data_IF_773669050661
#
_entry.id   IF_773669050661
#
_cell.length_a   1.000
_cell.length_b   1.000
_cell.length_c   1.000
_cell.angle_alpha   90.00
_cell.angle_beta   90.00
_cell.angle_gamma   90.00
#
_symmetry.space_group_name_H-M   'P 1'
#
loop_
_entity.id
_entity.type
_entity.pdbx_description
1 polymer ?
#
# COMPACT_ATOMS: atom_id res chain seq x y z
N UNK A 1 -10.15 -25.23 3.44
CA UNK A 1 -9.68 -24.11 2.94
C UNK A 1 -9.46 -23.08 4.17
N UNK A 2 -8.36 -22.76 4.63
CA UNK A 2 -7.52 -21.67 6.10
C UNK A 2 -8.68 -20.40 5.08
N UNK A 3 -8.96 -19.92 5.74
CA UNK A 3 -9.76 -18.01 5.54
C UNK A 3 -8.97 -17.25 5.57
N UNK A 4 -8.27 -17.03 4.46
CA UNK A 4 -7.26 -15.56 4.44
C UNK A 4 -8.13 -14.46 4.42
N UNK A 5 -7.29 -14.08 5.64
CA UNK A 5 -7.84 -12.48 5.78
C UNK A 5 -7.39 -11.06 5.02
N UNK A 6 -8.38 -10.54 4.61
CA UNK A 6 -7.70 -9.81 3.48
C UNK A 6 -8.65 -8.15 3.87
N UNK A 7 -7.71 -7.27 4.20
CA UNK A 7 -8.21 -5.66 4.35
C UNK A 7 -7.48 -4.92 3.38
N UNK A 8 -7.82 -3.57 3.68
CA UNK A 8 -7.25 -2.79 2.58
C UNK A 8 -7.16 -1.25 3.11
N UNK A 9 -6.45 -0.65 2.68
CA UNK A 9 -6.24 0.51 3.15
C UNK A 9 -5.90 1.38 2.34
N UNK A 10 -6.25 2.68 2.02
CA UNK A 10 -5.81 3.59 1.41
C UNK A 10 -4.41 4.10 1.58
N UNK A 11 -3.56 4.68 0.64
CA UNK A 11 -2.04 5.14 0.85
C UNK A 11 -2.26 6.49 1.32
N UNK A 12 -1.14 7.22 2.11
CA UNK A 12 -1.16 8.35 2.55
C UNK A 12 -1.97 8.69 3.56
N UNK A 13 -2.00 7.65 4.03
CA UNK A 13 -2.53 7.07 5.66
C UNK A 13 -1.88 7.86 6.73
N UNK A 14 -2.56 8.42 7.74
CA UNK A 14 -2.11 8.80 8.82
C UNK A 14 -1.15 7.61 9.84
N UNK A 15 -0.09 8.00 10.24
CA UNK A 15 0.52 6.57 11.47
C UNK A 15 -0.57 6.63 12.51
N UNK A 16 -0.67 5.67 12.51
CA UNK A 16 -2.18 4.83 13.64
C UNK A 16 -3.01 5.15 13.06
N UNK A 17 -3.39 5.33 11.96
CA UNK A 17 -4.80 4.87 11.56
C UNK A 17 -4.92 3.40 11.66
N UNK A 18 -6.26 3.28 11.87
CA UNK A 18 -6.44 1.83 12.40
C UNK A 18 -7.24 1.13 10.87
N UNK A 19 -6.51 0.03 10.53
CA UNK A 19 -6.78 -0.43 9.61
C UNK A 19 -8.39 -1.91 9.50
N UNK A 20 -8.11 -2.86 10.45
CA UNK A 20 -8.96 -4.04 10.88
C UNK A 20 -8.73 -4.92 11.81
N UNK A 21 -9.18 -5.67 12.71
CA UNK A 21 -9.48 -5.68 13.85
C UNK A 21 -9.15 -7.46 14.03
N UNK A 22 -8.16 -7.69 13.62
CA UNK A 22 -7.20 -9.21 13.42
C UNK A 22 -8.07 -9.81 14.61
N UNK A 23 -7.90 -9.68 15.58
CA UNK A 23 -8.21 -10.02 16.58
C UNK A 23 -9.95 -11.24 16.53
N UNK A 24 -10.89 -9.73 16.50
CA UNK A 24 -11.92 -10.43 16.13
C UNK A 24 -12.21 -11.30 15.18
N UNK A 25 -11.70 -11.39 14.15
CA UNK A 25 -11.69 -11.79 12.57
C UNK A 25 -11.36 -13.52 12.56
N UNK A 26 -9.90 -13.45 13.28
CA UNK A 26 -9.46 -14.67 14.01
C UNK A 26 -10.04 -15.25 15.01
N UNK A 27 -10.94 -14.80 15.60
CA UNK A 27 -11.30 -15.36 16.88
C UNK A 27 -11.07 -15.22 17.88
N UNK A 28 -9.59 -14.92 18.26
CA UNK A 28 -8.56 -14.48 19.70
C UNK A 28 -9.23 -13.97 20.51
N UNK A 29 -9.16 -14.10 21.90
CA UNK A 29 -9.60 -13.42 22.64
C UNK A 29 -8.49 -12.03 23.40
N UNK A 30 -9.03 -10.96 23.19
CA UNK A 30 -8.39 -9.71 23.17
C UNK A 30 -7.33 -9.77 24.84
N UNK A 31 -8.01 -10.36 25.67
CA UNK A 31 -7.40 -9.93 27.23
C UNK A 31 -6.14 -11.25 26.83
N UNK A 32 -6.10 -12.15 26.30
CA UNK A 32 -5.06 -13.35 26.22
C UNK A 32 -3.68 -12.86 25.08
N UNK A 33 -3.65 -11.70 24.20
CA UNK A 33 -3.05 -11.28 23.23
C UNK A 33 -1.80 -10.91 23.42
N UNK A 34 -1.86 -10.05 24.89
CA UNK A 34 -0.32 -9.48 25.74
C UNK A 34 -0.02 -10.86 25.91
N UNK A 35 0.00 -12.07 26.78
CA UNK A 35 0.45 -13.22 27.59
C UNK A 35 0.69 -13.67 26.27
N UNK A 36 0.09 -13.92 25.14
CA UNK A 36 0.39 -14.86 24.27
C UNK A 36 1.45 -14.31 22.99
N UNK A 37 1.53 -13.03 22.92
CA UNK A 37 3.17 -11.86 22.39
C UNK A 37 2.49 -11.79 21.27
N UNK A 38 1.49 -11.25 21.03
CA UNK A 38 1.10 -11.48 19.38
C UNK A 38 2.21 -10.20 18.68
N UNK A 39 2.78 -10.71 17.69
CA UNK A 39 2.93 -9.41 16.32
C UNK A 39 3.29 -9.77 15.37
N UNK A 40 3.29 -9.15 14.54
CA UNK A 40 3.58 -8.57 13.03
C UNK A 40 4.99 -9.39 12.88
N UNK A 41 5.26 -10.28 12.20
CA UNK A 41 6.77 -10.68 11.30
C UNK A 41 6.77 -9.32 10.27
N UNK A 42 7.32 -8.62 9.85
CA UNK A 42 7.42 -7.81 8.57
C UNK A 42 8.66 -8.52 7.65
N UNK A 43 8.65 -8.43 6.65
CA UNK A 43 9.82 -9.02 5.76
C UNK A 43 10.78 -7.77 5.34
N UNK A 44 11.14 -8.19 3.60
CA UNK A 44 12.07 -7.05 3.75
C UNK A 44 11.46 -5.30 3.79
N UNK A 45 10.23 -5.36 3.51
CA UNK A 45 9.81 -3.96 3.42
C UNK A 45 9.79 -2.95 4.74
N UNK A 46 10.27 -3.75 5.79
CA UNK A 46 10.25 -3.21 7.22
C UNK A 46 8.79 -3.47 7.61
N UNK A 47 8.72 -2.62 8.77
CA UNK A 47 7.15 -3.02 9.80
C UNK A 47 6.46 -2.10 9.07
N UNK A 48 5.52 -1.77 7.76
CA UNK A 48 4.99 -0.72 7.35
C UNK A 48 3.54 -0.78 8.47
N UNK A 49 3.10 -2.03 9.08
CA UNK A 49 2.16 -2.15 9.77
C UNK A 49 2.26 -3.06 11.34
N UNK A 50 1.74 -2.47 12.15
CA UNK A 50 1.55 -2.62 13.58
C UNK A 50 0.23 -3.49 14.05
N UNK A 51 0.21 -4.13 15.35
CA UNK A 51 -0.92 -4.99 15.41
C UNK A 51 -0.32 -4.65 17.13
N UNK A 52 -1.73 -4.08 17.79
CA UNK A 52 -1.70 -3.55 19.05
C UNK A 52 -2.25 -4.36 19.94
N UNK A 53 -1.40 -5.11 20.65
CA UNK A 53 -1.87 -6.39 21.80
C UNK A 53 -3.00 -5.99 22.88
N UNK A 54 -3.19 -4.60 22.97
CA UNK A 54 -4.10 -4.11 23.87
C UNK A 54 -6.01 -4.28 23.41
N UNK A 55 -6.16 -4.84 21.93
CA UNK A 55 -7.15 -4.13 21.45
C UNK A 55 -7.38 -5.02 19.86
N UNK A 56 -5.99 -5.93 19.76
CA UNK A 56 -5.79 -6.79 18.62
C UNK A 56 -6.10 -6.05 17.09
N UNK A 57 -6.00 -4.83 17.10
CA UNK A 57 -6.18 -4.28 15.49
C UNK A 57 -4.97 -3.72 15.22
N UNK A 58 -5.30 -4.03 13.97
CA UNK A 58 -3.56 -3.60 12.88
C UNK A 58 -4.07 -1.78 12.37
N UNK A 59 -2.95 -1.37 12.92
CA UNK A 59 -2.47 0.12 12.70
C UNK A 59 -1.21 0.59 11.91
N UNK A 60 -1.48 1.06 10.70
CA UNK A 60 -0.94 1.54 10.26
C UNK A 60 0.68 2.56 11.25
N UNK A 61 1.63 1.93 10.89
CA UNK A 61 3.11 2.28 11.44
C UNK A 61 4.02 3.35 11.23
N UNK A 62 4.13 3.20 9.83
CA UNK A 62 4.88 4.20 8.83
C UNK A 62 3.77 4.12 7.74
N UNK A 63 4.37 6.17 7.09
CA UNK A 63 3.78 6.60 6.08
C UNK A 63 3.86 5.30 4.99
N UNK A 64 2.75 5.12 3.94
CA UNK A 64 2.47 4.23 3.54
C UNK A 64 2.67 5.54 1.39
N UNK A 65 3.27 5.02 0.94
CA UNK A 65 3.61 5.32 -0.41
C UNK A 65 3.73 4.28 -1.67
N UNK A 66 2.80 4.27 -2.32
CA UNK A 66 2.54 2.99 -3.51
C UNK A 66 2.97 2.83 -4.55
N UNK A 67 3.47 4.19 -4.40
CA UNK A 67 4.30 3.80 -5.94
C UNK A 67 5.64 3.55 -5.64
N UNK A 68 6.37 4.24 -4.22
CA UNK A 68 7.72 3.71 -3.69
C UNK A 68 7.75 2.30 -3.35
N UNK A 69 6.37 1.28 -3.29
CA UNK A 69 6.25 0.13 -2.48
C UNK A 69 5.73 -1.17 -3.83
N UNK A 70 5.09 -0.47 -4.79
CA UNK A 70 4.68 -1.09 -5.83
C UNK A 70 4.78 -0.54 -7.00
N UNK A 71 5.40 0.32 -7.48
CA UNK A 71 5.47 0.99 -8.83
C UNK A 71 4.06 1.31 -9.54
N UNK A 72 3.76 0.87 -10.68
CA UNK A 72 3.13 0.93 -11.71
C UNK A 72 2.17 -0.35 -11.83
N UNK A 73 2.28 -1.10 -10.60
CA UNK A 73 1.46 -2.83 -10.21
C UNK A 73 -0.13 -2.36 -10.33
N UNK A 74 -0.61 -2.83 -10.71
CA UNK A 74 -2.42 -2.34 -10.80
C UNK A 74 -2.56 -3.15 -9.20
N UNK A 75 -1.93 -4.08 -8.37
CA UNK A 75 -2.59 -4.54 -6.97
C UNK A 75 -1.50 -4.57 -6.36
N UNK A 76 -1.91 -3.53 -5.43
CA UNK A 76 -0.18 -3.43 -4.38
C UNK A 76 -0.76 -4.19 -3.03
N UNK A 77 -0.36 -5.12 -2.99
CA UNK A 77 -0.40 -6.50 -1.77
C UNK A 77 0.72 -6.86 -1.19
N UNK A 78 0.17 -6.70 0.50
CA UNK A 78 1.38 -6.74 1.56
C UNK A 78 0.91 -7.89 2.53
N UNK A 79 1.68 -8.68 2.14
CA UNK A 79 1.20 -10.32 2.91
C UNK A 79 2.01 -10.14 4.36
N UNK A 80 1.04 -10.47 5.54
CA UNK A 80 1.95 -10.64 6.77
C UNK A 80 1.65 -11.32 7.74
N UNK A 81 2.61 -12.05 8.27
CA UNK A 81 2.64 -13.04 9.12
C UNK A 81 2.66 -12.66 10.46
N UNK A 82 1.10 -12.87 11.02
CA UNK A 82 0.88 -12.67 12.68
C UNK A 82 1.54 -13.68 13.31
N UNK A 83 1.82 -13.50 13.86
CA UNK A 83 2.78 -14.70 14.83
C UNK A 83 1.86 -14.82 15.88
N UNK A 84 1.62 -15.85 16.90
CA UNK A 84 0.94 -15.84 18.26
C UNK A 84 1.93 -16.94 19.01
N UNK A 85 2.99 -16.32 19.76
CA UNK A 85 3.89 -17.24 20.29
C UNK A 85 3.58 -18.58 21.57
N UNK A 86 2.23 -17.80 22.59
CA UNK A 86 2.03 -19.23 23.30
C UNK A 86 0.33 -19.61 23.22
N UNK A 87 0.07 -20.60 22.46
CA UNK A 87 0.90 -21.53 21.97
C UNK A 87 1.29 -20.78 20.66
N UNK A 88 2.13 -21.79 19.75
CA UNK A 88 2.77 -20.97 18.60
C UNK A 88 1.63 -21.60 17.52
N UNK A 89 1.21 -20.29 16.86
CA UNK A 89 -0.07 -20.25 15.99
C UNK A 89 0.64 -19.47 14.72
N UNK A 90 1.01 -19.25 13.63
CA UNK A 90 1.04 -18.40 12.56
C UNK A 90 -0.28 -18.30 11.48
N UNK A 91 -0.59 -16.92 11.14
CA UNK A 91 -1.92 -16.78 10.70
C UNK A 91 -1.70 -15.78 9.29
N UNK A 92 -2.03 -15.69 8.24
CA UNK A 92 -1.32 -15.32 7.18
C UNK A 92 -2.56 -13.79 6.85
N UNK A 93 -2.25 -12.62 6.52
CA UNK A 93 -3.16 -11.77 6.41
C UNK A 93 -2.71 -10.71 5.38
N UNK A 94 -3.55 -10.37 4.45
CA UNK A 94 -2.97 -9.79 3.12
C UNK A 94 -3.54 -8.25 3.49
N UNK A 95 -3.01 -7.53 3.47
CA UNK A 95 -3.23 -5.77 3.19
C UNK A 95 -3.04 -5.55 2.22
N UNK A 96 -4.07 -4.76 1.16
CA UNK A 96 -4.31 -4.33 0.04
C UNK A 96 -3.98 -2.54 0.29
N UNK A 97 -3.07 -2.23 -0.21
CA UNK A 97 -3.25 -0.42 -0.49
C UNK A 97 -3.36 -0.08 -1.66
N UNK A 98 -4.74 0.72 -1.36
CA UNK A 98 -5.71 1.40 -2.59
C UNK A 98 -4.63 2.66 -2.59
N UNK A 99 -4.46 2.59 -4.33
CA UNK A 99 -4.20 4.04 -4.98
C UNK A 99 -5.06 5.32 -4.45
N UNK A 100 -4.10 6.31 -4.15
CA UNK A 100 -4.64 8.00 -3.97
C UNK A 100 -4.55 8.71 -4.59
N UNK A 101 -4.82 9.63 -6.10
CA UNK A 101 -4.32 10.73 -7.01
C UNK A 101 -3.97 11.45 -5.78
N UNK A 102 -2.61 11.25 -5.78
CA UNK A 102 -1.82 12.43 -4.95
C UNK A 102 -0.94 12.83 -5.74
N UNK A 103 -0.46 12.31 -6.96
CA UNK A 103 0.19 12.97 -8.00
C UNK A 103 -0.34 13.40 -8.84
N UNK A 104 0.21 14.21 -10.04
CA UNK A 104 -0.45 14.72 -11.00
C UNK A 104 0.20 14.75 -12.16
N UNK A 105 -0.32 14.79 -13.45
CA UNK A 105 0.64 14.06 -14.35
C UNK A 105 1.49 15.21 -15.27
N UNK A 106 3.02 15.22 -15.48
CA UNK A 106 4.03 15.56 -15.34
C UNK A 106 4.52 15.74 -16.96
N UNK A 107 5.12 16.63 -17.58
CA UNK A 107 5.63 16.33 -18.64
C UNK A 107 7.40 16.50 -18.28
N UNK A 108 8.16 15.73 -19.11
CA UNK A 108 9.79 15.88 -18.78
C UNK A 108 10.38 17.51 -18.92
N UNK A 109 9.51 18.25 -20.09
CA UNK A 109 10.30 19.45 -20.13
C UNK A 109 9.00 20.46 -20.25
N UNK A 110 9.50 21.72 -19.45
CA UNK A 110 8.72 22.85 -18.71
C UNK A 110 7.69 23.32 -20.03
N UNK A 111 8.67 23.24 -20.80
CA UNK A 111 8.40 24.19 -22.09
C UNK A 111 8.64 23.31 -23.46
N UNK A 112 8.00 23.32 -24.60
CA UNK A 112 8.57 22.33 -25.68
C UNK A 112 8.33 23.54 -26.86
N UNK A 113 9.15 23.87 -27.28
CA UNK A 113 9.32 24.69 -29.02
C UNK A 113 9.61 23.44 -29.97
N UNK A 114 8.15 24.01 -30.80
CA UNK A 114 8.21 23.20 -32.14
C UNK A 114 8.09 23.82 -33.48
N UNK A 115 9.19 23.90 -34.11
CA UNK A 115 9.42 24.91 -35.48
C UNK A 115 8.90 24.14 -36.77
N UNK A 116 7.89 24.87 -37.34
CA UNK A 116 7.66 24.38 -38.52
C UNK A 116 7.20 25.20 -39.40
N UNK A 117 8.30 24.51 -40.78
CA UNK A 117 8.17 25.09 -42.00
C UNK A 117 7.06 26.01 -42.77
N UNK A 118 6.92 27.06 -42.94
CA UNK A 118 6.09 27.43 -44.00
C UNK A 118 5.05 26.64 -44.85
N UNK A 119 6.24 25.83 -45.43
CA UNK A 119 6.15 24.94 -46.56
C UNK A 119 5.46 23.93 -46.32
N UNK A 120 4.64 23.68 -44.83
CA UNK A 120 4.47 22.35 -44.42
C UNK A 120 3.21 22.02 -44.99
N UNK A 121 2.79 20.82 -45.82
CA UNK A 121 1.43 20.95 -46.05
C UNK A 121 0.33 20.53 -45.07
N UNK A 122 -0.82 20.98 -45.35
CA UNK A 122 -1.93 20.50 -44.38
C UNK A 122 -1.94 19.09 -44.14
N UNK A 123 -1.95 18.62 -42.91
CA UNK A 123 -2.63 17.26 -42.21
C UNK A 123 -1.15 16.81 -41.75
N UNK A 124 -0.36 17.19 -41.71
CA UNK A 124 0.94 17.01 -41.41
C UNK A 124 1.25 16.99 -39.92
N UNK A 125 1.50 15.98 -38.91
CA UNK A 125 1.42 15.41 -38.02
C UNK A 125 2.40 15.92 -36.83
N UNK A 126 2.72 16.37 -35.91
CA UNK A 126 3.87 16.47 -35.01
C UNK A 126 3.69 15.41 -34.05
N UNK A 127 5.08 14.84 -33.10
CA UNK A 127 4.56 14.41 -32.12
C UNK A 127 4.77 15.13 -30.56
N UNK A 128 4.15 15.79 -29.78
CA UNK A 128 4.14 16.15 -28.22
C UNK A 128 4.67 14.77 -27.50
N UNK A 129 5.76 16.03 -26.10
CA UNK A 129 6.11 14.54 -25.07
C UNK A 129 4.77 14.06 -24.18
N UNK A 130 4.83 12.59 -24.00
CA UNK A 130 3.57 12.81 -23.41
C UNK A 130 3.77 12.94 -21.91
N UNK A 131 2.50 13.07 -21.05
CA UNK A 131 2.84 13.54 -19.60
C UNK A 131 2.82 12.28 -18.79
N UNK A 132 3.77 12.27 -17.86
CA UNK A 132 3.76 10.89 -16.83
C UNK A 132 2.99 10.98 -15.59
N UNK A 133 1.76 10.33 -15.23
CA UNK A 133 1.48 10.42 -14.15
C UNK A 133 2.31 9.12 -13.10
N UNK A 134 2.73 9.07 -11.97
CA UNK A 134 3.27 8.37 -11.13
C UNK A 134 1.86 7.47 -10.83
N UNK A 135 0.99 7.85 -10.42
CA UNK A 135 -0.01 7.02 -9.70
C UNK A 135 -0.68 5.51 -11.06
#
# INVERSE_FOLDING_TARGET
VLAQIKYSTPEEVKVGAAIGNVAKDLGLDVSSLISRRVRIVSGADGALFEVNPNNGVIYVHKKIDREQLCDRNAACLKDLKLVVENPLEVHYVTVEIIDSNDHAPSFTEKEKVIEIAESTAPGARFQLSLARDPD
#
